data_IF_237696759980
#
_entry.id   IF_237696759980
#
_cell.length_a   1.000
_cell.length_b   1.000
_cell.length_c   1.000
_cell.angle_alpha   90.00
_cell.angle_beta   90.00
_cell.angle_gamma   90.00
#
_symmetry.space_group_name_H-M   'P 1'
#
loop_
_entity.id
_entity.type
_entity.pdbx_description
1 polymer ?
#
# COMPACT_ATOMS: atom_id res chain seq x y z
N UNK A 1 47.36 13.71 63.44
CA UNK A 1 48.21 13.42 62.51
C UNK A 1 47.92 12.16 61.53
N UNK A 2 47.26 12.46 60.84
CA UNK A 2 46.86 11.35 59.78
C UNK A 2 48.49 10.39 59.19
N UNK A 3 48.56 9.10 59.72
CA UNK A 3 49.46 8.18 59.13
C UNK A 3 49.23 8.05 57.19
N UNK A 4 49.86 8.85 56.55
CA UNK A 4 49.52 8.04 54.89
C UNK A 4 50.34 7.08 54.57
N UNK A 5 49.72 5.93 54.34
CA UNK A 5 50.42 5.06 53.86
C UNK A 5 50.90 4.98 51.82
N UNK A 6 51.43 4.91 51.78
CA UNK A 6 51.87 5.18 50.34
C UNK A 6 51.33 4.14 49.25
N UNK A 7 50.39 4.11 48.58
CA UNK A 7 50.34 3.01 47.98
C UNK A 7 51.19 2.65 46.49
N UNK A 8 52.18 1.31 46.77
CA UNK A 8 52.74 0.45 45.34
C UNK A 8 52.23 1.23 44.17
N UNK A 9 53.11 2.16 43.55
CA UNK A 9 52.58 2.52 42.04
C UNK A 9 52.05 1.22 40.95
N UNK A 10 52.34 0.45 41.33
CA UNK A 10 51.91 -0.80 40.74
C UNK A 10 50.22 -1.36 41.05
N UNK A 11 50.40 -1.22 42.11
CA UNK A 11 48.81 -1.85 42.95
C UNK A 11 47.63 -0.90 42.31
N UNK A 12 47.58 0.96 42.29
CA UNK A 12 47.35 2.00 41.88
C UNK A 12 46.53 1.51 40.37
N UNK A 13 47.83 1.31 39.30
CA UNK A 13 47.55 1.23 38.03
C UNK A 13 47.13 0.29 37.49
N UNK A 14 46.54 -1.04 38.20
CA UNK A 14 45.59 -2.24 38.22
C UNK A 14 44.15 -1.66 39.15
N UNK A 15 44.51 -1.36 39.76
CA UNK A 15 43.13 -1.06 40.45
C UNK A 15 42.53 -0.13 39.02
N UNK A 16 43.32 1.13 38.70
CA UNK A 16 42.68 1.64 37.68
C UNK A 16 42.32 1.32 36.50
N UNK A 17 42.99 0.48 35.62
CA UNK A 17 42.78 -0.88 34.52
C UNK A 17 41.41 -1.88 35.02
N UNK A 18 41.38 -2.09 35.98
CA UNK A 18 39.93 -3.01 36.55
C UNK A 18 38.70 -2.03 36.72
N UNK A 19 38.67 -0.84 36.85
CA UNK A 19 37.47 0.03 37.04
C UNK A 19 37.28 0.47 35.11
N UNK A 20 38.54 0.60 34.22
CA UNK A 20 38.14 0.90 33.00
C UNK A 20 37.31 0.34 32.51
N UNK A 21 37.68 -1.21 32.58
CA UNK A 21 37.30 -2.71 31.77
C UNK A 21 35.76 -2.39 32.36
N UNK A 22 35.17 -2.26 33.85
CA UNK A 22 34.36 -2.48 34.50
C UNK A 22 32.90 -1.30 33.94
N UNK A 23 33.68 -0.06 33.62
CA UNK A 23 32.78 1.15 32.99
C UNK A 23 32.83 0.78 31.57
N UNK A 24 33.54 0.20 30.67
CA UNK A 24 33.51 0.00 29.52
C UNK A 24 32.28 -0.80 29.33
N UNK A 25 32.04 -2.05 29.95
CA UNK A 25 30.91 -3.01 30.42
C UNK A 25 29.71 -2.47 30.49
N UNK A 26 29.64 -1.79 31.07
CA UNK A 26 28.40 -1.09 31.68
C UNK A 26 27.54 -0.10 30.30
N UNK A 27 28.68 0.70 29.76
CA UNK A 27 28.43 1.77 28.29
C UNK A 27 28.03 0.62 27.21
N UNK A 28 29.19 -0.65 27.28
CA UNK A 28 28.51 -1.40 25.79
C UNK A 28 27.18 -2.45 26.04
N UNK A 29 26.89 -2.92 27.59
CA UNK A 29 25.53 -3.19 27.69
C UNK A 29 24.64 -2.11 27.24
N UNK A 30 24.47 -0.86 27.78
CA UNK A 30 23.39 -0.38 27.38
C UNK A 30 23.54 0.02 25.71
N UNK A 31 24.38 0.49 24.86
CA UNK A 31 24.49 0.37 23.62
C UNK A 31 24.89 -0.57 22.64
N UNK A 32 24.78 -1.74 23.14
CA UNK A 32 24.24 -3.14 22.73
C UNK A 32 23.03 -3.16 22.26
N UNK A 33 22.09 -3.07 23.75
CA UNK A 33 20.95 -3.07 23.63
C UNK A 33 19.85 -2.09 22.80
N UNK A 34 20.66 -0.87 22.33
CA UNK A 34 19.96 0.43 21.72
C UNK A 34 20.24 -0.11 20.04
N UNK A 35 21.19 -0.75 19.63
CA UNK A 35 22.38 -1.20 18.18
C UNK A 35 21.24 -1.75 17.86
N UNK A 36 20.68 -3.49 18.63
CA UNK A 36 20.59 -4.20 17.83
C UNK A 36 19.23 -4.60 17.09
N UNK A 37 18.17 -3.57 18.19
CA UNK A 37 16.80 -3.69 17.43
C UNK A 37 16.98 -2.87 15.68
N UNK A 38 17.59 -1.75 16.16
CA UNK A 38 18.03 -0.66 14.76
C UNK A 38 18.51 -1.35 14.15
N UNK A 39 19.69 -2.18 14.50
CA UNK A 39 20.10 -2.82 13.12
C UNK A 39 19.41 -3.82 12.10
N UNK A 40 18.67 -4.73 13.23
CA UNK A 40 17.78 -5.38 12.43
C UNK A 40 16.94 -4.98 11.74
N UNK A 41 15.87 -3.87 11.89
CA UNK A 41 15.14 -3.23 10.82
C UNK A 41 15.97 -2.00 9.74
N UNK A 42 16.91 -1.70 9.75
CA UNK A 42 17.95 -1.02 8.93
C UNK A 42 18.28 -2.37 7.72
N UNK A 43 18.68 -3.02 8.52
CA UNK A 43 19.03 -4.37 7.01
C UNK A 43 18.12 -4.76 6.47
N UNK A 44 16.80 -5.02 6.62
CA UNK A 44 15.78 -5.55 6.04
C UNK A 44 15.29 -4.21 5.01
N UNK A 45 15.57 -3.07 5.11
CA UNK A 45 14.96 -2.32 4.13
C UNK A 45 15.79 -1.46 3.30
N UNK A 46 17.54 -1.53 4.13
CA UNK A 46 18.31 -1.05 3.22
C UNK A 46 18.79 -2.23 2.20
N UNK A 47 18.31 -3.71 2.25
CA UNK A 47 17.81 -4.80 1.19
C UNK A 47 17.23 -4.38 -0.34
N UNK A 48 16.27 -2.92 0.12
CA UNK A 48 15.39 -2.54 -0.79
C UNK A 48 15.52 -1.68 -1.94
N UNK A 49 16.75 -1.01 -1.68
CA UNK A 49 16.73 0.22 -2.21
C UNK A 49 16.71 0.37 -3.94
N UNK A 50 17.36 -0.81 -4.45
CA UNK A 50 17.32 -1.56 -5.51
C UNK A 50 16.13 -2.56 -6.30
N UNK A 51 15.57 -3.07 -5.49
CA UNK A 51 14.88 -3.77 -5.56
C UNK A 51 13.38 -2.96 -6.19
N UNK A 52 13.04 -2.36 -5.94
CA UNK A 52 11.75 -1.76 -5.88
C UNK A 52 12.08 -0.32 -6.89
N UNK A 53 11.40 -0.15 -8.34
CA UNK A 53 11.96 1.13 -8.72
C UNK A 53 10.97 1.44 -9.48
N UNK A 54 10.70 2.81 -9.73
CA UNK A 54 9.32 3.65 -10.87
C UNK A 54 10.04 3.59 -12.38
N UNK A 55 9.43 3.00 -13.03
CA UNK A 55 10.18 3.22 -14.13
C UNK A 55 9.34 4.19 -14.96
N UNK A 56 10.53 5.06 -15.04
CA UNK A 56 9.96 6.98 -15.67
C UNK A 56 9.64 6.79 -16.68
N UNK A 57 9.57 5.77 -17.48
CA UNK A 57 9.30 6.23 -19.68
C UNK A 57 8.21 5.82 -19.63
N UNK A 58 7.33 4.85 -18.52
CA UNK A 58 6.09 4.74 -18.47
C UNK A 58 5.12 5.77 -17.38
N UNK A 59 5.74 6.50 -16.23
CA UNK A 59 5.43 7.32 -15.12
C UNK A 59 5.03 8.66 -16.14
N UNK A 60 3.74 9.05 -15.88
CA UNK A 60 3.27 10.52 -16.23
C UNK A 60 2.11 10.53 -15.75
N UNK A 61 1.53 11.99 -16.40
CA UNK A 61 -0.07 12.75 -15.64
C UNK A 61 -0.49 13.05 -17.48
N UNK A 62 -1.43 12.64 -17.09
CA UNK A 62 -2.53 12.99 -18.29
C UNK A 62 -3.52 14.35 -17.65
N UNK A 63 -3.28 15.51 -18.60
CA UNK A 63 -4.06 16.19 -18.02
C UNK A 63 -5.18 16.43 -18.23
N UNK A 64 -5.52 16.02 -19.82
CA UNK A 64 -7.00 16.10 -20.08
C UNK A 64 -8.31 14.83 -19.09
N UNK A 65 -7.51 13.59 -18.93
CA UNK A 65 -7.88 12.52 -18.26
C UNK A 65 -7.89 12.72 -16.79
N UNK A 66 -7.23 13.58 -16.07
CA UNK A 66 -6.97 14.10 -14.47
C UNK A 66 -6.15 12.45 -14.89
N UNK A 67 -5.71 11.96 -15.16
CA UNK A 67 -4.97 10.30 -14.17
C UNK A 67 -3.58 10.61 -14.46
N UNK A 68 -2.62 9.88 -13.36
CA UNK A 68 -1.66 9.95 -13.20
C UNK A 68 -1.39 8.39 -13.98
N UNK A 69 -0.68 8.34 -14.78
CA UNK A 69 -0.09 6.74 -15.01
C UNK A 69 1.48 6.44 -14.03
N UNK A 70 1.23 5.53 -13.26
CA UNK A 70 2.22 4.88 -12.72
C UNK A 70 3.43 3.75 -13.05
N UNK A 71 4.56 3.25 -12.90
CA UNK A 71 4.87 2.17 -13.33
C UNK A 71 5.77 1.65 -12.75
N UNK A 72 5.68 0.46 -11.60
CA UNK A 72 6.53 0.13 -10.39
C UNK A 72 6.97 -1.54 -11.00
N UNK A 73 8.00 -1.48 -10.41
CA UNK A 73 9.20 -2.92 -11.05
C UNK A 73 9.64 -3.29 -9.58
N UNK A 74 9.24 -4.56 -9.18
CA UNK A 74 9.52 -5.59 -7.86
C UNK A 74 10.67 -6.58 -8.47
N UNK A 75 12.14 -6.47 -7.99
CA UNK A 75 13.23 -7.40 -8.64
C UNK A 75 12.59 -8.57 -7.59
N UNK A 76 13.84 -9.17 -7.14
CA UNK A 76 14.11 -10.56 -6.14
C UNK A 76 13.76 -10.38 -4.37
N UNK A 77 12.69 -9.55 -4.26
CA UNK A 77 12.26 -9.72 -2.61
C UNK A 77 10.91 -10.02 -2.54
N UNK A 78 10.63 -10.42 -1.16
CA UNK A 78 9.02 -10.74 -0.55
C UNK A 78 9.59 -9.43 0.20
N UNK A 79 8.46 -8.85 -0.55
CA UNK A 79 7.35 -7.51 0.14
C UNK A 79 6.15 -7.53 0.66
N UNK A 80 5.63 -7.09 1.54
CA UNK A 80 4.40 -7.13 1.68
C UNK A 80 2.92 -6.09 0.77
N UNK A 81 3.64 -4.89 0.97
CA UNK A 81 3.29 -3.40 0.32
C UNK A 81 3.97 -2.83 0.07
N UNK A 82 3.26 -1.94 -0.80
CA UNK A 82 4.23 -0.13 -1.03
C UNK A 82 3.21 0.57 -0.88
N UNK A 83 3.61 1.14 0.18
CA UNK A 83 2.52 2.94 -0.11
C UNK A 83 3.68 3.48 -1.20
N UNK A 84 2.45 3.73 -2.05
CA UNK A 84 3.00 4.80 -3.15
C UNK A 84 2.30 6.09 -2.84
N UNK A 85 3.13 7.72 -3.08
CA UNK A 85 2.88 8.89 -2.08
C UNK A 85 3.23 9.64 -3.84
N UNK A 86 2.13 10.37 -3.60
CA UNK A 86 1.97 11.60 -4.92
C UNK A 86 1.87 12.80 -4.40
N UNK A 87 3.14 13.86 -5.05
CA UNK A 87 2.72 15.30 -4.40
C UNK A 87 1.80 16.14 -5.35
N UNK A 88 1.19 16.78 -5.48
CA UNK A 88 0.96 17.84 -6.17
C UNK A 88 -0.02 19.24 -5.31
N UNK A 89 0.35 20.27 -5.89
CA UNK A 89 -0.41 21.92 -5.18
C UNK A 89 -0.05 21.57 -4.15
N UNK A 90 1.00 21.72 -3.62
CA UNK A 90 1.63 21.58 -1.81
C UNK A 90 0.77 20.61 -1.24
N UNK A 91 -0.04 19.85 -1.54
CA UNK A 91 -0.43 18.86 -0.88
C UNK A 91 -0.18 17.35 -1.58
N UNK A 92 -0.29 16.36 -0.90
CA UNK A 92 0.15 14.71 -0.84
C UNK A 92 -1.04 13.99 -0.88
N UNK A 93 -0.94 12.87 -1.08
CA UNK A 93 -1.83 11.46 -1.47
C UNK A 93 -1.16 10.28 -1.60
N UNK A 94 -1.72 9.38 -0.52
CA UNK A 94 -0.97 8.20 -0.60
C UNK A 94 -1.72 7.11 -0.70
N UNK A 95 -1.43 5.77 -1.42
CA UNK A 95 -2.29 4.59 -1.80
C UNK A 95 -1.24 3.73 -1.32
N UNK A 96 -1.89 2.54 -0.42
CA UNK A 96 -0.78 1.43 0.06
C UNK A 96 -1.59 0.25 -1.26
N UNK A 97 -0.43 -0.66 -1.44
CA UNK A 97 -0.45 -1.39 -2.20
C UNK A 97 0.18 -2.96 -1.37
N UNK A 98 -0.69 -3.76 -1.79
CA UNK A 98 -0.75 -5.19 -0.89
C UNK A 98 -0.69 -6.39 -2.04
N UNK A 99 0.27 -7.54 -1.52
CA UNK A 99 0.66 -8.52 -2.27
C UNK A 99 -0.42 -9.51 -2.39
N UNK A 100 -1.55 -9.47 -1.63
CA UNK A 100 -2.82 -10.03 -1.90
C UNK A 100 -3.75 -8.83 -2.58
N UNK A 101 -4.31 -9.31 -3.73
CA UNK A 101 -5.44 -8.63 -4.44
C UNK A 101 -6.52 -7.96 -3.80
N UNK A 102 -6.83 -6.74 -3.95
CA UNK A 102 -7.94 -6.25 -3.17
C UNK A 102 -8.25 -4.78 -3.92
N UNK A 103 -9.41 -4.31 -3.46
CA UNK A 103 -9.51 -3.06 -3.82
C UNK A 103 -8.87 -1.85 -2.96
N UNK A 104 -8.06 -0.68 -4.08
CA UNK A 104 -7.42 0.48 -3.25
C UNK A 104 -8.09 1.70 -3.72
N UNK A 105 -7.88 2.59 -2.76
CA UNK A 105 -8.87 3.72 -2.82
C UNK A 105 -7.61 4.76 -4.21
N UNK A 106 -8.43 4.98 -4.74
CA UNK A 106 -7.52 5.79 -5.79
C UNK A 106 -6.54 5.18 -7.13
N UNK A 107 -6.14 3.86 -6.49
CA UNK A 107 -5.68 3.64 -7.62
C UNK A 107 -6.06 1.96 -8.18
N UNK A 108 -5.55 2.01 -9.70
CA UNK A 108 -6.28 1.49 -10.45
C UNK A 108 -5.49 0.79 -11.77
N UNK A 109 -5.63 -0.51 -11.78
CA UNK A 109 -4.80 -1.53 -13.19
C UNK A 109 -4.54 -0.75 -14.40
N UNK A 110 -3.45 -0.54 -14.69
CA UNK A 110 -3.27 0.23 -16.27
C UNK A 110 -3.82 -0.68 -17.16
N UNK A 111 -4.12 -1.77 -17.53
CA UNK A 111 -4.77 -2.80 -18.02
C UNK A 111 -5.88 -3.49 -17.36
N UNK A 112 -7.18 -3.22 -17.71
CA UNK A 112 -7.99 -4.09 -17.99
C UNK A 112 -9.63 -3.38 -17.73
N UNK A 113 -10.27 -3.33 -18.64
CA UNK A 113 -11.61 -3.73 -18.90
C UNK A 113 -11.69 -5.29 -18.28
N UNK A 114 -12.06 -5.79 -17.29
CA UNK A 114 -12.49 -7.00 -16.92
C UNK A 114 -12.24 -8.26 -15.55
N UNK A 115 -10.93 -7.27 -15.39
CA UNK A 115 -10.60 -8.26 -13.89
C UNK A 115 -10.57 -7.47 -12.61
N UNK A 116 -11.75 -6.42 -12.35
CA UNK A 116 -12.85 -6.14 -11.21
C UNK A 116 -12.90 -7.28 -10.49
N UNK A 117 -12.96 -7.11 -9.15
CA UNK A 117 -13.65 -8.04 -8.08
C UNK A 117 -15.05 -7.47 -7.97
N UNK A 118 -16.24 -8.11 -7.71
CA UNK A 118 -17.41 -7.28 -7.05
C UNK A 118 -17.02 -7.59 -5.93
N UNK A 119 -17.78 -6.79 -4.66
CA UNK A 119 -17.46 -7.35 -3.29
C UNK A 119 -18.34 -6.33 -2.56
N UNK A 120 -18.83 -7.19 -1.20
CA UNK A 120 -19.52 -6.53 -0.33
C UNK A 120 -20.52 -7.39 -0.23
N UNK A 121 -22.06 -7.41 0.53
CA UNK A 121 -22.92 -8.16 1.27
C UNK A 121 -24.32 -7.45 0.60
N UNK A 122 -24.58 -8.74 -0.68
CA UNK A 122 -25.64 -8.25 -0.86
C UNK A 122 -27.43 -8.28 -0.30
N UNK A 123 -27.86 -7.05 -0.45
CA UNK A 123 -29.18 -7.26 0.36
C UNK A 123 -30.26 -8.05 0.24
N UNK A 124 -30.61 -8.69 1.12
CA UNK A 124 -31.80 -9.95 0.88
C UNK A 124 -32.77 -9.68 0.30
N UNK A 125 -33.74 -10.24 -0.57
CA UNK A 125 -34.21 -9.85 -1.83
C UNK A 125 -35.64 -9.32 -0.52
N UNK A 126 -36.18 -10.15 0.71
CA UNK A 126 -37.05 -9.60 1.37
C UNK A 126 -37.02 -8.09 2.05
N UNK A 127 -35.96 -7.28 1.89
CA UNK A 127 -35.38 -5.90 2.50
C UNK A 127 -35.97 -4.68 0.73
N UNK A 128 -35.84 -5.24 0.02
CA UNK A 128 -36.06 -4.57 -1.51
C UNK A 128 -37.65 -3.82 -1.31
N UNK A 129 -37.26 -2.69 -1.67
CA UNK A 129 -38.61 -2.34 -2.21
C UNK A 129 -39.04 -2.37 -4.03
N UNK A 130 -40.31 -2.35 -4.11
CA UNK A 130 -41.00 -3.05 -5.60
C UNK A 130 -40.16 -2.28 -6.74
N UNK A 131 -39.58 -0.96 -6.71
CA UNK A 131 -39.17 -0.58 -7.84
C UNK A 131 -37.56 -1.42 -7.83
N UNK A 132 -36.63 -2.07 -6.57
CA UNK A 132 -35.42 -1.95 -6.39
C UNK A 132 -35.21 -3.45 -7.26
N UNK A 133 -36.68 -4.36 -7.39
CA UNK A 133 -37.01 -5.59 -7.40
C UNK A 133 -37.44 -6.01 -8.62
N UNK A 134 -36.57 -6.41 -9.51
CA UNK A 134 -37.05 -7.22 -10.99
C UNK A 134 -38.07 -6.50 -12.08
N UNK A 135 -38.40 -5.31 -11.61
CA UNK A 135 -39.72 -4.93 -11.95
C UNK A 135 -39.43 -3.70 -13.15
N UNK A 136 -38.38 -3.46 -14.41
CA UNK A 136 -38.10 -2.38 -14.78
C UNK A 136 -36.52 -2.39 -15.27
N UNK A 137 -36.38 -1.94 -16.91
CA UNK A 137 -35.54 -2.40 -17.69
C UNK A 137 -33.70 -1.93 -17.48
N UNK A 138 -34.06 -1.57 -15.92
CA UNK A 138 -33.33 -0.55 -15.75
C UNK A 138 -32.58 -0.71 -14.46
N UNK A 139 -32.67 -2.18 -14.18
CA UNK A 139 -31.66 -3.02 -12.79
C UNK A 139 -32.62 -3.13 -11.75
N UNK A 140 -32.47 -4.45 -11.87
CA UNK A 140 -32.55 -5.55 -10.51
C UNK A 140 -31.63 -6.17 -9.77
N UNK A 141 -31.47 -6.07 -8.67
CA UNK A 141 -30.99 -7.11 -7.73
C UNK A 141 -30.71 -8.36 -8.28
N UNK A 142 -29.82 -9.23 -8.27
CA UNK A 142 -29.46 -10.13 -9.68
C UNK A 142 -30.02 -11.49 -8.05
N UNK A 143 -31.06 -12.37 -8.92
CA UNK A 143 -31.80 -13.26 -8.04
C UNK A 143 -33.01 -12.89 -7.06
N UNK A 144 -33.63 -11.66 -7.37
CA UNK A 144 -34.33 -11.16 -6.38
C UNK A 144 -35.87 -10.88 -7.57
N UNK A 145 -36.78 -11.06 -7.39
CA UNK A 145 -38.06 -11.14 -7.97
C UNK A 145 -39.66 -10.73 -7.20
N UNK A 146 -39.91 -9.78 -7.65
CA UNK A 146 -41.59 -9.06 -7.40
C UNK A 146 -42.57 -10.21 -7.47
N UNK A 147 -43.33 -10.44 -6.34
CA UNK A 147 -44.39 -10.97 -5.82
C UNK A 147 -45.26 -10.31 -5.61
N UNK A 148 -46.15 -10.14 -7.13
CA UNK A 148 -47.16 -9.13 -6.80
C UNK A 148 -48.64 -9.56 -5.93
N UNK A 149 -49.26 -10.92 -5.96
CA UNK A 149 -49.37 -11.40 -5.05
C UNK A 149 -49.45 -11.09 -3.71
N UNK A 150 -48.13 -10.83 -2.92
CA UNK A 150 -47.62 -10.71 -1.34
C UNK A 150 -47.81 -8.86 -1.42
N UNK A 151 -47.17 -8.59 -2.68
CA UNK A 151 -46.33 -7.09 -2.23
C UNK A 151 -45.20 -7.09 -1.72
N UNK A 152 -44.76 -8.34 -2.20
CA UNK A 152 -42.80 -8.53 -1.50
C UNK A 152 -41.98 -9.07 -2.17
N UNK A 153 -40.59 -9.14 -2.10
CA UNK A 153 -39.62 -9.68 -2.91
C UNK A 153 -39.40 -10.86 -2.62
N UNK A 154 -39.02 -11.62 -3.26
CA UNK A 154 -38.80 -13.12 -3.35
C UNK A 154 -37.55 -13.59 -4.18
N UNK A 155 -36.94 -14.73 -3.61
CA UNK A 155 -35.66 -15.11 -4.57
C UNK A 155 -34.37 -15.30 -3.38
N UNK A 156 -33.75 -15.22 -3.83
CA UNK A 156 -32.09 -15.56 -3.01
C UNK A 156 -31.08 -14.43 -3.97
N UNK A 157 -30.97 -13.57 -3.40
CA UNK A 157 -29.69 -12.40 -3.79
C UNK A 157 -28.35 -13.30 -4.16
N UNK A 158 -27.99 -12.83 -5.63
CA UNK A 158 -26.57 -13.54 -5.80
C UNK A 158 -25.66 -13.17 -5.04
N UNK A 159 -24.61 -13.71 -4.90
CA UNK A 159 -23.23 -12.91 -3.71
C UNK A 159 -22.45 -11.93 -4.87
N UNK A 160 -22.61 -10.77 -4.26
CA UNK A 160 -21.55 -10.10 -4.62
C UNK A 160 -20.47 -10.81 -5.43
N UNK A 161 -19.27 -11.22 -4.86
CA UNK A 161 -18.17 -12.12 -5.42
C UNK A 161 -18.45 -12.73 -6.22
N UNK A 162 -19.99 -13.41 -6.81
CA UNK A 162 -19.86 -14.34 -7.74
C UNK A 162 -20.32 -13.70 -9.05
N UNK A 163 -20.60 -11.92 -9.12
CA UNK A 163 -20.58 -11.47 -10.33
C UNK A 163 -19.35 -10.82 -10.46
N UNK A 164 -19.30 -11.30 -12.23
CA UNK A 164 -17.64 -10.75 -12.75
C UNK A 164 -18.17 -9.42 -14.02
N UNK A 165 -19.03 -9.12 -13.93
CA UNK A 165 -19.75 -8.01 -14.81
C UNK A 165 -19.71 -6.75 -14.03
N UNK A 166 -18.96 -5.51 -14.13
CA UNK A 166 -18.74 -4.41 -13.38
C UNK A 166 -20.11 -3.87 -13.85
N UNK A 167 -20.89 -3.60 -14.65
CA UNK A 167 -21.85 -3.41 -14.72
C UNK A 167 -23.39 -3.93 -13.85
N UNK A 168 -23.17 -5.16 -14.28
CA UNK A 168 -23.97 -5.47 -12.64
C UNK A 168 -23.67 -5.74 -11.90
N UNK A 169 -22.16 -5.37 -11.27
CA UNK A 169 -21.71 -5.51 -9.87
C UNK A 169 -22.63 -3.91 -9.59
N UNK A 170 -22.86 -2.96 -10.42
CA UNK A 170 -22.75 -1.55 -9.71
C UNK A 170 -23.97 -1.20 -9.46
N UNK A 171 -24.80 -2.57 -10.38
CA UNK A 171 -26.56 -2.68 -10.47
C UNK A 171 -26.68 -3.28 -9.19
N UNK A 172 -25.93 -4.01 -8.37
CA UNK A 172 -26.45 -4.56 -6.95
C UNK A 172 -25.86 -3.84 -5.89
N UNK A 173 -27.06 -4.01 -5.45
CA UNK A 173 -27.33 -2.87 -3.78
C UNK A 173 -26.23 -3.57 -3.15
N UNK A 174 -25.65 -2.31 -2.36
CA UNK A 174 -24.63 -3.00 -1.44
C UNK A 174 -23.57 -3.50 -2.28
N UNK A 175 -23.29 -3.79 -3.11
CA UNK A 175 -21.96 -4.37 -4.08
C UNK A 175 -21.19 -3.08 -4.35
N UNK A 176 -20.18 -3.15 -4.47
CA UNK A 176 -19.39 -2.62 -5.15
C UNK A 176 -17.89 -3.22 -6.04
N UNK A 177 -18.04 -2.55 -7.18
CA UNK A 177 -16.88 -3.10 -8.08
C UNK A 177 -15.46 -2.37 -7.72
N UNK A 178 -14.63 -3.46 -7.46
CA UNK A 178 -13.41 -2.88 -7.48
C UNK A 178 -12.11 -3.46 -8.31
N UNK A 179 -11.14 -2.90 -8.85
CA UNK A 179 -10.05 -3.45 -9.53
C UNK A 179 -9.38 -4.13 -8.71
N UNK A 180 -8.56 -5.45 -9.10
CA UNK A 180 -7.92 -6.27 -8.00
C UNK A 180 -6.66 -5.53 -7.71
N UNK A 181 -6.15 -4.58 -7.46
CA UNK A 181 -5.25 -4.60 -7.37
C UNK A 181 -4.18 -5.02 -6.41
N UNK A 182 -2.74 -5.45 -7.01
CA UNK A 182 -2.09 -5.42 -6.08
C UNK A 182 -0.32 -5.10 -6.59
N UNK A 183 0.42 -5.10 -5.37
CA UNK A 183 1.97 -5.32 -6.25
C UNK A 183 2.67 -6.38 -7.00
N UNK A 184 3.27 -5.46 -8.10
CA UNK A 184 4.04 -6.35 -8.85
C UNK A 184 4.36 -8.07 -7.94
N UNK A 185 4.61 -8.97 -8.64
CA UNK A 185 5.22 -9.99 -8.33
C UNK A 185 7.06 -9.75 -8.16
N UNK A 186 8.12 -11.24 -7.53
CA UNK A 186 9.13 -11.10 -7.88
C UNK A 186 9.62 -11.00 -9.47
N UNK A 187 10.61 -10.25 -9.59
CA UNK A 187 11.09 -10.04 -10.76
C UNK A 187 10.21 -9.40 -11.82
N UNK A 188 9.25 -8.85 -11.43
CA UNK A 188 8.15 -8.49 -12.33
C UNK A 188 8.00 -6.50 -12.55
N UNK A 189 6.87 -6.00 -13.31
CA UNK A 189 6.61 -4.62 -13.37
C UNK A 189 4.82 -4.97 -13.53
N UNK A 190 4.37 -3.54 -13.35
CA UNK A 190 2.97 -3.27 -13.48
C UNK A 190 2.92 -1.95 -13.36
N UNK A 191 1.47 -1.48 -14.19
CA UNK A 191 1.08 -0.36 -14.60
C UNK A 191 0.41 0.15 -14.21
N UNK A 192 -0.13 1.36 -13.30
CA UNK A 192 -1.07 1.57 -12.48
C UNK A 192 -1.49 3.04 -12.88
N UNK A 193 -2.92 3.34 -12.30
CA UNK A 193 -3.05 4.61 -12.51
C UNK A 193 -3.44 5.15 -11.04
N UNK A 194 -3.04 6.16 -11.12
CA UNK A 194 -3.21 6.77 -9.76
C UNK A 194 -4.82 8.18 -9.77
N UNK A 195 -5.48 8.10 -9.65
CA UNK A 195 -7.15 9.05 -9.40
C UNK A 195 -7.20 10.02 -8.65
N UNK A 196 -8.11 10.65 -8.92
CA UNK A 196 -8.00 12.02 -7.90
C UNK A 196 -6.77 12.91 -7.65
N UNK A 197 -6.46 13.00 -8.99
CA UNK A 197 -4.99 13.74 -9.54
C UNK A 197 -5.60 14.82 -9.86
N UNK A 198 -6.12 16.38 -9.74
CA UNK A 198 -6.55 17.72 -9.69
C UNK A 198 -5.25 18.68 -10.56
N UNK A 199 -4.03 18.31 -10.36
CA UNK A 199 -3.17 19.20 -11.40
C UNK A 199 -1.39 18.30 -11.66
N UNK A 200 -0.79 19.04 -12.17
CA UNK A 200 0.27 18.29 -12.06
C UNK A 200 1.11 17.97 -11.19
N UNK A 201 1.32 16.72 -10.81
CA UNK A 201 1.91 16.36 -10.08
C UNK A 201 3.78 16.75 -10.01
N UNK A 202 3.91 17.07 -8.63
CA UNK A 202 5.32 17.47 -8.60
C UNK A 202 6.54 15.99 -8.48
N UNK A 203 6.11 15.04 -7.81
CA UNK A 203 6.91 13.94 -7.44
C UNK A 203 5.76 12.81 -7.04
N UNK A 204 6.10 11.48 -7.57
CA UNK A 204 5.87 10.42 -6.85
C UNK A 204 6.55 9.53 -5.85
N UNK A 205 6.63 9.07 -4.63
CA UNK A 205 7.55 8.30 -4.23
C UNK A 205 7.05 7.07 -3.68
N UNK A 206 7.99 6.13 -3.14
CA UNK A 206 7.37 4.72 -3.23
C UNK A 206 8.37 4.05 -1.86
N UNK A 207 7.43 4.08 -1.13
CA UNK A 207 7.51 3.25 0.32
C UNK A 207 7.38 1.75 0.61
N UNK A 208 8.30 0.80 0.54
CA UNK A 208 7.99 -0.35 0.91
C UNK A 208 7.57 -0.66 2.44
N UNK A 209 6.83 -1.93 2.27
CA UNK A 209 6.41 -2.31 3.71
C UNK A 209 6.39 -3.68 3.63
N UNK A 210 8.02 -4.34 4.71
CA UNK A 210 8.48 -5.46 5.02
C UNK A 210 8.01 -6.13 6.16
N UNK A 211 7.04 -7.50 6.54
CA UNK A 211 6.82 -8.02 7.87
C UNK A 211 6.21 -6.85 8.59
N UNK A 212 5.14 -5.83 7.97
CA UNK A 212 4.56 -4.86 8.53
C UNK A 212 5.22 -3.92 8.31
N UNK A 213 6.48 -3.55 8.45
CA UNK A 213 6.85 -2.26 8.97
C UNK A 213 6.93 -1.71 8.05
N UNK A 214 6.99 -0.50 7.99
CA UNK A 214 7.17 0.97 6.90
C UNK A 214 8.61 0.97 6.65
N UNK A 215 8.90 0.96 5.58
CA UNK A 215 10.45 1.58 5.32
C UNK A 215 10.53 2.89 5.16
N UNK A 216 12.03 3.56 4.26
CA UNK A 216 11.84 4.45 3.87
C UNK A 216 11.57 5.08 2.31
N UNK A 217 11.01 5.98 2.02
CA UNK A 217 11.09 6.12 0.49
C UNK A 217 12.39 5.69 -0.07
N UNK A 218 12.68 4.73 -1.27
CA UNK A 218 13.72 3.88 -2.07
C UNK A 218 13.72 4.53 -3.47
N UNK A 219 12.45 4.93 -3.76
CA UNK A 219 12.61 5.66 -5.11
C UNK A 219 11.41 6.86 -5.24
N UNK A 220 12.56 7.87 -5.90
CA UNK A 220 10.99 9.07 -5.84
C UNK A 220 11.52 9.52 -7.55
N UNK A 221 10.58 9.83 -8.38
CA UNK A 221 10.84 10.69 -9.34
C UNK A 221 10.11 11.66 -9.16
N UNK A 222 10.54 12.71 -9.72
CA UNK A 222 10.54 14.38 -9.48
C UNK A 222 10.19 15.09 -10.88
N UNK A 223 9.45 16.01 -11.03
CA UNK A 223 8.87 16.72 -12.83
C UNK A 223 8.96 15.46 -13.32
N UNK A 224 6.97 15.30 -12.96
CA UNK A 224 6.32 14.48 -13.36
C UNK A 224 6.09 15.04 -14.82
N UNK A 225 6.24 14.36 -16.05
CA UNK A 225 5.78 14.76 -17.22
C UNK A 225 4.27 14.54 -17.76
N UNK A 226 4.34 15.58 -18.81
CA UNK A 226 2.38 15.32 -19.31
C UNK A 226 2.73 13.70 -20.52
N UNK A 227 1.98 13.08 -20.44
CA UNK A 227 1.97 11.83 -21.11
C UNK A 227 2.38 11.76 -22.62
N UNK A 228 1.67 13.08 -23.04
CA UNK A 228 1.80 13.36 -24.34
C UNK A 228 2.85 13.98 -24.95
N UNK A 229 3.83 14.11 -23.76
CA UNK A 229 5.35 14.31 -24.36
C UNK A 229 6.21 13.29 -23.96
N UNK A 230 5.61 12.13 -23.93
CA UNK A 230 6.58 11.05 -24.01
C UNK A 230 6.67 10.38 -25.58
N UNK A 231 5.74 11.11 -26.15
CA UNK A 231 5.52 10.22 -27.58
C UNK A 231 6.53 11.22 -28.83
N UNK A 232 6.94 12.33 -27.97
CA UNK A 232 7.54 13.21 -29.06
C UNK A 232 9.38 13.07 -29.36
#
# INVERSE_FOLDING_TARGET
MMKKKALSEVVSTVLIIAVTILIGAVVWAVVSNLIGDKLDEGEKCFGVLDQVKINRDYTCYNPTTNKMQFSLSVGDLDINGILVSVSFEGTSKGATLTDVPGTVEDVTNYVETGTGSCTGTATLCAGLSQTDCGVSVDVPQLGCFWNPGGSFCIGTAISCSSISSQSSCENQLECAWGYNVKIPGKNAGSTYFFNGITSLPTSISIIPIIEGKQCGSVDTLREIVDCNALVS
#
